data_IF_801000384796
#
_entry.id   IF_801000384796
#
_cell.length_a   1.000
_cell.length_b   1.000
_cell.length_c   1.000
_cell.angle_alpha   90.00
_cell.angle_beta   90.00
_cell.angle_gamma   90.00
#
_symmetry.space_group_name_H-M   'P 1'
#
loop_
_entity.id
_entity.type
_entity.pdbx_description
1 polymer ?
#
# COMPACT_ATOMS: atom_id res chain seq x y z
N UNK A 1 0.78 8.71 25.19
CA UNK A 1 -0.46 8.57 24.40
C UNK A 1 -0.38 8.52 22.88
N UNK A 2 -0.88 7.88 22.11
CA UNK A 2 -0.04 7.88 20.70
C UNK A 2 -0.84 9.19 19.70
N UNK A 3 -0.24 9.90 18.80
CA UNK A 3 -0.91 10.98 18.49
C UNK A 3 -1.68 10.51 17.30
N UNK A 4 -2.83 11.57 16.65
CA UNK A 4 -3.56 10.86 15.80
C UNK A 4 -3.01 10.47 14.40
N UNK A 5 -1.54 11.30 14.00
CA UNK A 5 -0.81 10.56 12.78
C UNK A 5 0.06 9.30 13.52
N UNK A 6 0.13 9.32 14.37
CA UNK A 6 0.90 7.77 14.87
C UNK A 6 -0.22 6.92 14.68
N UNK A 7 -1.52 7.13 15.09
CA UNK A 7 -2.64 6.26 14.31
C UNK A 7 -2.74 5.94 13.52
N UNK A 8 -2.73 6.71 12.33
CA UNK A 8 -3.00 7.22 10.83
C UNK A 8 -1.96 6.37 10.28
N UNK A 9 -0.45 5.95 10.50
CA UNK A 9 0.25 5.73 9.95
C UNK A 9 0.45 4.16 10.90
N UNK A 10 0.00 3.73 11.31
CA UNK A 10 -0.01 2.79 11.65
C UNK A 10 -1.59 1.68 11.25
N UNK A 11 -2.43 2.70 10.98
CA UNK A 11 -3.54 2.27 9.66
C UNK A 11 -3.00 1.98 8.51
N UNK A 12 -2.04 2.43 7.95
CA UNK A 12 -1.67 2.57 7.23
C UNK A 12 -1.10 1.43 6.82
N UNK A 13 0.00 0.88 7.52
CA UNK A 13 1.01 0.06 8.04
C UNK A 13 0.05 -1.55 7.87
N UNK A 14 -0.66 -1.45 8.61
CA UNK A 14 -1.84 -2.63 8.92
C UNK A 14 -2.81 -2.80 7.65
N UNK A 15 -2.89 -1.92 7.00
CA UNK A 15 -3.75 -2.00 6.01
C UNK A 15 -2.92 -2.64 4.25
N UNK A 16 -1.64 -2.15 4.42
CA UNK A 16 -0.44 -2.49 3.76
C UNK A 16 -0.31 -3.90 3.84
N UNK A 17 -0.28 -4.51 4.98
CA UNK A 17 -0.16 -5.55 5.42
C UNK A 17 -1.56 -6.47 5.16
N UNK A 18 -2.52 -6.10 5.59
CA UNK A 18 -3.79 -7.05 4.67
C UNK A 18 -3.74 -7.07 3.66
N UNK A 19 -3.53 -6.32 2.53
CA UNK A 19 -3.70 -6.68 1.28
C UNK A 19 -2.43 -7.17 1.14
N UNK A 20 -1.26 -7.19 1.50
CA UNK A 20 -0.13 -8.46 0.78
C UNK A 20 -0.79 -9.66 1.11
N UNK A 21 -1.62 -10.04 3.04
CA UNK A 21 -1.67 -11.42 2.89
C UNK A 21 -2.90 -11.61 1.68
N UNK A 22 -3.54 -10.74 2.10
CA UNK A 22 -4.63 -10.70 0.57
C UNK A 22 -4.52 -11.70 -0.69
N UNK A 23 -3.39 -10.36 -1.72
CA UNK A 23 -2.82 -10.73 -2.74
C UNK A 23 -2.19 -12.01 -2.89
N UNK A 24 -1.29 -12.38 -2.18
CA UNK A 24 -0.53 -13.40 -2.03
C UNK A 24 -1.00 -14.90 -1.52
N UNK A 25 -2.27 -14.98 -1.14
CA UNK A 25 -3.34 -16.43 -0.79
C UNK A 25 -4.19 -16.27 -2.36
N UNK A 26 -4.07 -15.32 -2.77
CA UNK A 26 -4.92 -15.65 -3.99
C UNK A 26 -4.26 -16.05 -5.57
N UNK A 27 -3.16 -15.61 -5.60
CA UNK A 27 -2.02 -15.42 -6.48
C UNK A 27 -0.37 -16.17 -5.81
N UNK A 28 -0.58 -17.15 -6.77
CA UNK A 28 1.34 -17.38 -7.19
C UNK A 28 1.89 -16.54 -8.80
N UNK A 29 2.42 -16.76 -8.76
CA UNK A 29 3.30 -15.70 -9.87
C UNK A 29 2.74 -16.61 -11.22
N UNK A 30 2.84 -18.19 -11.65
CA UNK A 30 2.19 -18.44 -12.88
C UNK A 30 0.65 -17.90 -12.99
N UNK A 31 0.31 -18.25 -12.00
CA UNK A 31 -1.44 -17.81 -12.01
C UNK A 31 -1.78 -15.73 -12.25
N UNK A 32 -0.80 -15.21 -11.36
CA UNK A 32 -1.22 -14.14 -12.18
C UNK A 32 0.01 -13.42 -13.12
N UNK A 33 0.11 -14.08 -14.18
CA UNK A 33 0.54 -14.13 -14.92
C UNK A 33 -0.33 -14.23 -16.08
N UNK A 34 -1.05 -15.22 -15.99
CA UNK A 34 -1.95 -16.08 -16.94
C UNK A 34 -2.97 -15.04 -16.53
N UNK A 35 -3.64 -14.53 -15.84
CA UNK A 35 -4.60 -13.82 -15.17
C UNK A 35 -4.65 -12.08 -15.76
N UNK A 36 -3.17 -11.87 -15.80
CA UNK A 36 -2.89 -10.69 -16.91
C UNK A 36 -2.80 -10.89 -18.23
N UNK A 37 -2.50 -11.83 -18.88
CA UNK A 37 -2.49 -11.74 -19.94
C UNK A 37 -4.02 -11.91 -20.49
N UNK A 38 -5.09 -12.54 -19.90
CA UNK A 38 -6.34 -12.41 -20.01
C UNK A 38 -6.97 -11.33 -19.96
N UNK A 39 -6.38 -10.83 -18.86
CA UNK A 39 -6.90 -9.32 -18.39
C UNK A 39 -6.38 -8.13 -18.17
N UNK A 40 -5.57 -8.05 -18.94
CA UNK A 40 -4.89 -7.12 -18.98
C UNK A 40 -4.42 -5.24 -18.12
N UNK A 41 -5.75 -5.13 -18.34
CA UNK A 41 -6.14 -3.79 -17.58
C UNK A 41 -7.13 -4.12 -16.60
N UNK A 42 -7.01 -3.92 -15.13
CA UNK A 42 -7.25 -4.64 -14.21
C UNK A 42 -6.98 -3.30 -12.69
N UNK A 43 -8.44 -2.61 -12.41
CA UNK A 43 -8.09 -1.89 -11.06
C UNK A 43 -7.46 -2.94 -10.42
N UNK A 44 -6.59 -2.60 -9.55
CA UNK A 44 -6.00 -3.56 -8.24
C UNK A 44 -6.56 -3.24 -6.77
N UNK A 45 -6.73 -4.34 -6.06
CA UNK A 45 -8.12 -4.06 -4.74
C UNK A 45 -6.75 -3.39 -3.84
N UNK A 46 -5.80 -3.73 -3.90
CA UNK A 46 -4.41 -2.16 -2.84
C UNK A 46 -4.70 -0.63 -3.68
N UNK A 47 -5.42 -0.72 -4.74
CA UNK A 47 -5.69 0.42 -5.15
C UNK A 47 -6.85 1.45 -4.55
N UNK A 48 -8.07 0.23 -4.71
CA UNK A 48 -9.14 0.73 -3.66
C UNK A 48 -9.14 0.61 -2.07
N UNK A 49 -8.35 -0.30 -1.46
CA UNK A 49 -8.05 -0.09 -0.18
C UNK A 49 -7.41 1.37 0.36
N UNK A 50 -5.95 1.32 -0.37
CA UNK A 50 -5.40 2.54 -0.09
C UNK A 50 -5.96 4.17 -0.53
N UNK A 51 -7.16 4.59 -1.72
CA UNK A 51 -8.10 5.02 -1.45
C UNK A 51 -8.75 5.30 -0.64
N UNK A 52 -9.31 4.31 0.62
CA UNK A 52 -10.33 4.37 1.26
C UNK A 52 -9.25 4.91 2.62
N UNK A 53 -8.52 4.83 2.64
CA UNK A 53 -7.37 4.95 3.76
C UNK A 53 -7.13 6.39 4.11
N UNK A 54 -6.55 6.51 2.83
CA UNK A 54 -5.45 8.11 2.35
C UNK A 54 -6.55 8.76 1.78
N UNK A 55 -7.64 8.83 1.53
CA UNK A 55 -8.20 9.98 1.26
C UNK A 55 -8.72 11.10 2.13
N UNK A 56 -7.90 11.88 1.76
CA UNK A 56 -7.80 13.75 2.31
C UNK A 56 -8.49 13.77 4.03
N UNK A 57 -7.57 12.99 4.66
CA UNK A 57 -7.79 13.14 5.82
C UNK A 57 -7.44 14.47 6.30
N UNK A 58 -8.68 15.30 6.91
CA UNK A 58 -8.16 16.83 7.64
C UNK A 58 -7.06 16.62 9.07
N UNK A 59 -6.58 15.70 9.03
CA UNK A 59 -5.73 15.79 9.83
C UNK A 59 -4.13 16.48 8.88
N UNK A 60 -3.84 17.25 9.86
CA UNK A 60 -2.30 17.91 9.59
C UNK A 60 -1.44 17.26 10.03
N UNK A 61 -1.07 16.22 8.44
CA UNK A 61 0.11 15.34 8.96
C UNK A 61 1.37 16.11 8.78
N UNK A 62 2.24 15.55 9.35
CA UNK A 62 4.07 16.47 8.88
C UNK A 62 3.70 15.69 7.51
N UNK A 63 4.94 16.74 6.99
CA UNK A 63 5.32 16.88 5.68
C UNK A 63 6.01 15.57 5.10
N UNK A 64 6.79 14.70 6.13
CA UNK A 64 6.87 13.64 5.77
C UNK A 64 6.28 12.43 6.17
N UNK A 65 5.31 12.49 6.70
CA UNK A 65 4.01 11.72 6.47
C UNK A 65 3.18 11.83 5.18
N UNK A 66 3.09 13.00 4.57
CA UNK A 66 2.41 13.31 3.51
C UNK A 66 2.85 13.32 2.27
N UNK A 67 4.19 13.26 2.35
CA UNK A 67 4.98 13.03 1.07
C UNK A 67 4.99 11.28 1.21
N UNK A 68 5.19 10.91 1.94
CA UNK A 68 5.39 8.96 2.28
C UNK A 68 3.89 8.62 1.36
N UNK A 69 3.17 9.23 2.06
CA UNK A 69 1.58 8.64 1.40
C UNK A 69 1.67 8.66 0.02
N UNK A 70 1.76 10.11 -0.68
CA UNK A 70 1.64 10.54 -1.87
C UNK A 70 2.28 9.25 -3.03
N UNK A 71 4.03 9.07 -2.57
CA UNK A 71 5.22 8.27 -2.94
C UNK A 71 4.00 6.69 -3.41
N UNK A 72 3.46 6.73 -2.07
CA UNK A 72 3.15 5.26 -1.74
C UNK A 72 1.44 5.17 -3.01
N UNK A 73 0.67 6.05 -2.60
CA UNK A 73 -0.17 6.25 -3.76
C UNK A 73 -0.01 6.33 -5.58
N UNK A 74 0.89 7.43 -5.80
CA UNK A 74 1.75 7.52 -6.90
C UNK A 74 1.89 6.19 -7.67
N UNK A 75 2.81 5.47 -6.67
CA UNK A 75 3.39 4.06 -7.12
C UNK A 75 2.07 3.03 -7.38
N UNK A 76 1.32 2.47 -6.87
CA UNK A 76 -0.16 1.94 -6.65
C UNK A 76 -1.02 2.30 -7.74
N UNK A 77 -1.28 3.57 -7.76
CA UNK A 77 -1.96 3.91 -9.45
C UNK A 77 -1.03 3.15 -10.67
N UNK A 78 0.07 3.11 -10.69
CA UNK A 78 1.00 2.31 -11.86
C UNK A 78 0.56 0.95 -11.99
N UNK A 79 -0.42 0.73 -11.07
CA UNK A 79 -0.37 -1.01 -11.02
C UNK A 79 -1.48 -1.09 -11.58
N UNK A 80 -0.87 -1.54 -13.29
CA UNK A 80 -2.38 -2.04 -14.16
C UNK A 80 -2.97 -2.91 -14.24
N UNK A 81 -2.07 -4.06 -13.60
CA UNK A 81 -2.53 -5.70 -13.78
C UNK A 81 -2.18 -6.53 -12.53
N UNK A 82 -2.59 -7.85 -12.16
CA UNK A 82 -2.38 -8.94 -11.49
C UNK A 82 -1.26 -9.00 -11.25
N UNK A 83 -0.41 -8.57 -12.09
CA UNK A 83 1.09 -9.33 -12.14
C UNK A 83 2.07 -8.50 -11.32
N UNK A 84 1.37 -7.17 -11.60
CA UNK A 84 1.68 -5.90 -10.93
C UNK A 84 1.54 -5.74 -9.62
N UNK A 85 0.43 -6.12 -9.26
CA UNK A 85 0.04 -5.88 -7.74
C UNK A 85 0.73 -6.92 -6.89
N UNK A 86 0.78 -8.22 -7.69
CA UNK A 86 1.26 -9.72 -7.13
C UNK A 86 2.68 -9.12 -6.97
N UNK A 87 3.42 -8.80 -7.86
CA UNK A 87 4.89 -8.15 -7.81
C UNK A 87 5.01 -7.29 -6.64
N UNK A 88 4.29 -6.42 -6.55
CA UNK A 88 4.12 -5.15 -5.25
C UNK A 88 3.82 -5.69 -4.21
N UNK A 89 2.88 -6.48 -4.03
CA UNK A 89 3.06 -7.31 -2.53
C UNK A 89 4.10 -8.25 -2.09
N UNK A 90 5.01 -8.81 -3.01
CA UNK A 90 6.18 -9.45 -2.50
C UNK A 90 7.24 -8.45 -2.30
N UNK A 91 7.67 -7.63 -3.37
CA UNK A 91 8.82 -6.38 -3.27
C UNK A 91 9.00 -5.47 -2.19
N UNK A 92 7.02 -4.83 -2.67
CA UNK A 92 7.52 -3.01 -2.16
C UNK A 92 6.84 -2.70 -1.28
N UNK A 93 5.34 -4.07 -0.48
CA UNK A 93 4.48 -3.65 0.46
C UNK A 93 5.43 -3.85 1.57
N UNK A 94 6.98 -4.53 2.03
CA UNK A 94 7.75 -4.65 2.78
C UNK A 94 8.23 -3.98 2.80
N UNK A 95 8.51 -2.75 1.81
CA UNK A 95 9.82 -1.74 1.78
C UNK A 95 8.77 -0.37 2.41
N UNK A 96 7.71 -0.42 1.86
CA UNK A 96 6.94 0.43 2.67
C UNK A 96 6.51 0.83 3.75
N UNK A 97 6.22 -0.33 4.37
CA UNK A 97 5.77 -0.93 5.86
C UNK A 97 7.28 -0.12 6.48
N UNK A 98 8.55 -0.80 6.01
CA UNK A 98 9.63 -0.27 6.90
C UNK A 98 9.68 1.25 6.90
N UNK A 99 9.57 1.30 5.98
CA UNK A 99 9.41 3.75 5.31
C UNK A 99 8.68 4.22 6.35
N UNK A 100 7.26 3.93 6.70
CA UNK A 100 6.32 4.03 7.36
C UNK A 100 6.57 3.68 9.36
N UNK A 101 7.51 2.48 9.65
CA UNK A 101 7.80 2.30 10.70
C UNK A 101 9.05 3.35 11.21
N UNK A 102 9.80 3.27 10.34
CA UNK A 102 11.14 4.36 10.62
C UNK A 102 10.71 6.40 10.68
N UNK A 103 9.22 6.32 10.29
CA UNK A 103 8.54 7.34 10.73
C UNK A 103 7.92 7.39 12.30
N UNK A 104 7.55 6.40 12.64
CA UNK A 104 6.85 5.70 14.09
C UNK A 104 8.13 6.15 15.05
N UNK A 105 9.34 5.57 14.57
CA UNK A 105 10.39 5.73 15.41
C UNK A 105 11.15 7.19 15.55
N UNK A 106 11.22 7.68 14.41
CA UNK A 106 11.44 8.81 14.70
C UNK A 106 10.87 9.71 15.14
N UNK A 107 9.53 10.00 15.84
CA UNK A 107 8.70 10.65 16.51
C UNK A 107 8.18 10.48 17.48
N UNK A 108 9.81 9.43 18.41
CA UNK A 108 9.58 8.96 20.00
C UNK A 108 10.57 9.57 20.71
#
# INVERSE_FOLDING_TARGET
MLTKEQLYIKLVIYSLGRSREFILSHYDEELAEKVTEKYPEIKTMLEFTLLTILPEMELKLSQETEALCDELMFSVRRLHNVLGEYNFAIKDIPIWINKFENVLKSNH
#
